data_IF_557987607311
#
_entry.id   IF_557987607311
#
_cell.length_a   1.000
_cell.length_b   1.000
_cell.length_c   1.000
_cell.angle_alpha   90.00
_cell.angle_beta   90.00
_cell.angle_gamma   90.00
#
_symmetry.space_group_name_H-M   'P 1'
#
loop_
_entity.id
_entity.type
_entity.pdbx_description
1 polymer ?
#
# COMPACT_ATOMS: atom_id res chain seq x y z
N UNK A 1 2.06 -22.49 8.53
CA UNK A 1 3.06 -22.07 9.58
C UNK A 1 2.93 -20.85 9.58
N UNK A 2 3.41 -20.29 10.46
CA UNK A 2 2.82 -19.12 11.33
C UNK A 2 4.19 -17.59 10.33
N UNK A 3 3.88 -17.34 9.85
CA UNK A 3 4.59 -16.18 9.45
C UNK A 3 5.10 -14.82 10.57
N UNK A 4 6.14 -14.76 10.25
CA UNK A 4 6.10 -13.54 11.49
C UNK A 4 6.61 -12.68 11.06
N UNK A 5 5.03 -12.01 10.96
CA UNK A 5 4.68 -10.54 10.74
C UNK A 5 5.61 -9.66 11.27
N UNK A 6 5.27 -9.02 11.82
CA UNK A 6 6.46 -7.82 12.54
C UNK A 6 7.75 -7.76 12.32
N UNK A 7 8.62 -9.27 12.07
CA UNK A 7 9.83 -9.30 11.63
C UNK A 7 10.23 -9.23 10.47
N UNK A 8 8.64 -9.71 9.51
CA UNK A 8 9.18 -9.91 7.95
C UNK A 8 9.19 -8.52 7.55
N UNK A 9 7.43 -7.50 7.98
CA UNK A 9 7.72 -6.01 8.10
C UNK A 9 8.42 -4.95 7.68
N UNK A 10 9.34 -5.71 9.45
CA UNK A 10 10.33 -4.81 9.53
C UNK A 10 11.61 -4.96 8.57
N UNK A 11 11.69 -6.02 8.31
CA UNK A 11 12.85 -6.56 7.46
C UNK A 11 12.60 -5.58 6.29
N UNK A 12 11.52 -6.04 5.43
CA UNK A 12 10.99 -5.08 4.50
C UNK A 12 11.46 -3.98 4.38
N UNK A 13 10.55 -2.82 5.50
CA UNK A 13 10.61 -1.54 5.64
C UNK A 13 12.45 -1.40 5.81
N UNK A 14 13.03 -1.80 6.29
CA UNK A 14 15.10 -2.00 6.59
C UNK A 14 15.36 -2.28 5.56
N UNK A 15 15.04 -2.92 4.34
CA UNK A 15 15.88 -2.65 3.08
C UNK A 15 15.45 -1.99 2.09
N UNK A 16 13.60 -1.45 2.28
CA UNK A 16 13.22 -0.51 1.34
C UNK A 16 14.36 1.45 1.39
N UNK A 17 13.81 0.97 3.29
CA UNK A 17 14.71 2.29 3.14
C UNK A 17 16.12 2.71 3.46
N UNK A 18 16.29 1.51 3.99
CA UNK A 18 17.89 1.22 3.78
C UNK A 18 18.75 1.63 2.60
N UNK A 19 17.95 0.97 1.38
CA UNK A 19 18.67 0.89 -0.34
C UNK A 19 18.03 2.32 -1.11
N UNK A 20 16.95 2.77 -0.55
CA UNK A 20 16.72 4.21 -1.08
C UNK A 20 17.73 5.69 -0.56
N UNK A 21 17.78 5.51 0.88
CA UNK A 21 18.04 6.49 1.72
C UNK A 21 20.20 6.21 1.25
N UNK A 22 20.60 5.29 1.08
CA UNK A 22 21.90 4.53 1.06
C UNK A 22 21.74 5.26 -0.39
N UNK A 23 21.48 4.78 -1.57
CA UNK A 23 21.80 4.95 -2.96
C UNK A 23 21.24 6.94 -3.22
N UNK A 24 20.57 7.23 -2.51
CA UNK A 24 20.46 8.38 -2.25
C UNK A 24 21.62 9.72 -1.72
N UNK A 25 22.07 8.97 -0.88
CA UNK A 25 23.44 9.33 0.08
C UNK A 25 24.34 9.36 -0.75
N UNK A 26 24.93 8.12 -1.29
CA UNK A 26 25.32 7.70 -2.45
C UNK A 26 25.49 8.69 -3.94
N UNK A 27 24.94 9.33 -3.90
CA UNK A 27 24.49 10.33 -5.06
C UNK A 27 24.10 9.32 -6.36
N UNK A 28 23.73 7.74 -6.24
CA UNK A 28 23.49 7.18 -7.47
C UNK A 28 22.12 7.38 -7.75
N UNK A 29 20.95 7.95 -7.11
CA UNK A 29 19.66 8.61 -7.40
C UNK A 29 20.36 10.01 -7.11
N UNK A 30 19.74 10.55 -8.26
CA UNK A 30 19.53 12.09 -8.13
C UNK A 30 18.00 12.57 -7.25
N UNK A 31 18.51 12.12 -6.12
CA UNK A 31 17.05 12.49 -5.34
C UNK A 31 17.77 12.87 -3.60
N UNK A 32 17.45 14.00 -2.94
CA UNK A 32 17.96 13.94 -1.73
C UNK A 32 17.25 12.96 -0.74
N UNK A 33 18.13 12.87 0.19
CA UNK A 33 17.57 11.81 0.87
C UNK A 33 15.76 11.81 1.84
N UNK A 34 16.13 13.50 2.26
CA UNK A 34 14.37 13.96 2.47
C UNK A 34 13.10 13.53 1.57
N UNK A 35 13.80 13.98 0.21
CA UNK A 35 12.48 13.53 -1.02
C UNK A 35 12.54 12.05 -1.53
N UNK A 36 13.66 11.01 -0.95
CA UNK A 36 13.38 9.69 -0.98
C UNK A 36 12.67 9.09 0.30
N UNK A 37 12.52 10.00 1.12
CA UNK A 37 11.59 9.46 2.21
C UNK A 37 9.86 9.07 2.04
N UNK A 38 9.04 9.84 1.13
CA UNK A 38 8.01 9.91 0.31
C UNK A 38 8.10 8.52 -0.33
N UNK A 39 9.03 8.24 -1.24
CA UNK A 39 9.25 6.71 -1.69
C UNK A 39 9.19 5.83 -0.89
N UNK A 40 10.10 5.86 -0.39
CA UNK A 40 9.88 4.24 1.13
C UNK A 40 8.59 4.07 1.77
N UNK A 41 8.03 5.39 1.66
CA UNK A 41 6.40 4.57 2.33
C UNK A 41 5.65 4.71 1.14
N UNK A 42 6.07 4.98 -0.53
CA UNK A 42 4.99 4.48 -1.33
C UNK A 42 5.11 3.12 -1.03
N UNK A 43 6.49 2.40 -1.51
CA UNK A 43 6.69 1.03 -1.65
C UNK A 43 6.31 0.33 -0.66
N UNK A 44 6.64 0.78 1.03
CA UNK A 44 5.93 0.24 2.05
C UNK A 44 4.60 -0.09 2.26
N UNK A 45 3.88 1.14 1.37
CA UNK A 45 2.72 0.91 1.96
C UNK A 45 2.15 0.13 1.15
N UNK A 46 2.58 -0.47 -0.30
CA UNK A 46 2.20 -0.96 -1.39
C UNK A 46 2.36 -2.41 -0.99
N UNK A 47 3.33 -2.64 -0.24
CA UNK A 47 4.02 -3.87 0.17
C UNK A 47 2.66 -4.71 1.12
N UNK A 48 2.22 -3.70 2.03
CA UNK A 48 1.20 -4.03 3.22
C UNK A 48 0.18 -4.19 2.76
N UNK A 49 -0.36 -3.18 1.37
CA UNK A 49 -1.47 -3.45 0.83
C UNK A 49 -1.87 -4.71 0.38
N UNK A 50 -0.26 -5.44 -0.67
CA UNK A 50 0.05 -6.91 -1.58
C UNK A 50 -0.18 -7.63 -0.43
N UNK A 51 0.69 -7.63 0.80
CA UNK A 51 0.34 -8.61 1.85
C UNK A 51 -0.72 -9.18 2.30
N UNK A 52 -1.90 -7.82 2.59
CA UNK A 52 -2.68 -8.08 3.17
C UNK A 52 -3.62 -8.95 2.45
N UNK A 53 -4.00 -9.14 1.12
CA UNK A 53 -4.44 -9.86 0.01
C UNK A 53 -3.85 -10.94 -0.26
N UNK A 54 -2.25 -11.57 0.05
CA UNK A 54 -1.82 -12.74 -0.46
C UNK A 54 -1.97 -13.78 0.67
N UNK A 55 -1.53 -13.10 2.36
CA UNK A 55 -1.63 -13.79 3.11
C UNK A 55 -2.46 -14.20 3.76
N UNK A 56 -2.81 -15.83 3.90
CA UNK A 56 -3.58 -16.52 4.80
C UNK A 56 -4.56 -15.81 5.92
N UNK A 57 -5.44 -15.72 6.61
CA UNK A 57 -6.27 -15.16 7.16
C UNK A 57 -5.89 -16.33 9.14
N UNK A 58 -4.77 -15.01 9.64
CA UNK A 58 -5.20 -16.03 10.96
C UNK A 58 -6.40 -16.19 11.57
N UNK A 59 -5.86 -17.44 11.99
CA UNK A 59 -7.21 -17.83 13.31
C UNK A 59 -6.94 -17.23 14.44
N UNK A 60 -6.33 -16.36 14.82
CA UNK A 60 -6.01 -15.26 15.93
C UNK A 60 -6.94 -14.38 15.95
N UNK A 61 -8.35 -14.26 17.28
CA UNK A 61 -9.06 -13.29 17.20
C UNK A 61 -8.81 -11.89 17.69
N UNK A 62 -7.00 -12.15 18.12
CA UNK A 62 -6.62 -10.45 18.09
C UNK A 62 -5.81 -9.92 16.88
N UNK A 63 -5.83 -11.03 15.94
CA UNK A 63 -5.23 -10.36 14.70
C UNK A 63 -5.82 -9.15 13.89
N UNK A 64 -4.69 -8.15 13.46
CA UNK A 64 -5.36 -7.19 12.99
C UNK A 64 -6.23 -7.18 11.60
N UNK A 65 -7.67 -6.99 11.86
CA UNK A 65 -8.00 -7.53 9.98
C UNK A 65 -7.46 -7.24 9.16
N UNK A 66 -7.86 -7.96 7.92
CA UNK A 66 -6.83 -7.55 6.71
C UNK A 66 -7.41 -6.13 6.08
N UNK A 67 -8.46 -6.06 6.12
CA UNK A 67 -9.10 -4.80 5.38
C UNK A 67 -8.07 -3.98 6.13
N UNK A 68 -8.38 -3.76 7.13
CA UNK A 68 -7.80 -2.73 7.62
C UNK A 68 -6.04 -2.57 7.27
N UNK A 69 -5.30 -3.49 7.47
CA UNK A 69 -3.99 -3.80 6.67
C UNK A 69 -3.64 -3.31 5.06
N UNK A 70 -5.00 -3.61 4.70
CA UNK A 70 -5.13 -3.11 2.66
C UNK A 70 -5.30 -1.42 2.57
N UNK A 71 -6.36 -1.42 3.57
CA UNK A 71 -6.76 -0.15 3.62
C UNK A 71 -5.52 1.09 4.12
N UNK A 72 -5.20 0.82 5.27
CA UNK A 72 -3.70 1.36 5.82
C UNK A 72 -2.37 1.68 4.63
N UNK A 73 -2.28 0.10 4.13
CA UNK A 73 -1.03 0.24 3.22
C UNK A 73 -1.36 1.03 2.32
N UNK A 74 -2.74 1.02 1.38
CA UNK A 74 -3.05 1.40 0.82
C UNK A 74 -3.11 3.18 0.56
N UNK A 75 -3.76 3.92 1.97
CA UNK A 75 -3.92 4.99 2.66
C UNK A 75 -2.47 5.92 2.45
N UNK A 76 -1.16 5.25 3.00
CA UNK A 76 -0.22 5.37 3.06
C UNK A 76 0.61 5.30 1.78
N UNK A 77 0.57 4.58 0.85
CA UNK A 77 1.22 4.93 -0.33
C UNK A 77 0.22 5.85 -1.21
N UNK A 78 -1.11 6.20 -1.05
CA UNK A 78 -1.46 7.38 -1.95
C UNK A 78 -1.48 8.56 -1.39
N UNK A 79 -1.09 8.83 -0.06
CA UNK A 79 -0.55 10.03 0.84
C UNK A 79 0.67 10.27 0.13
N UNK A 80 2.02 8.75 0.20
CA UNK A 80 3.00 9.47 0.03
C UNK A 80 3.16 10.11 -1.27
N UNK A 81 2.53 9.44 -2.67
CA UNK A 81 2.39 9.75 -3.84
C UNK A 81 2.39 11.24 -3.80
N UNK A 82 1.34 11.59 -3.46
CA UNK A 82 0.69 13.46 -3.27
C UNK A 82 1.96 13.83 -2.76
N UNK A 83 2.46 13.15 -1.10
CA UNK A 83 3.84 13.90 -0.68
C UNK A 83 4.85 14.15 -1.98
N UNK A 84 5.18 12.94 -2.44
CA UNK A 84 6.19 12.98 -3.87
C UNK A 84 6.57 14.05 -4.31
N UNK A 85 4.95 13.83 -5.31
CA UNK A 85 4.90 14.91 -6.26
C UNK A 85 4.86 16.23 -5.30
N UNK A 86 4.42 17.11 -4.45
CA UNK A 86 4.04 17.75 -3.65
C UNK A 86 5.29 18.77 -3.73
N UNK A 87 6.68 17.91 -3.72
CA UNK A 87 7.60 18.65 -3.29
C UNK A 87 8.50 18.44 -4.82
N UNK A 88 8.16 17.18 -5.55
CA UNK A 88 9.26 17.47 -6.89
C UNK A 88 8.63 18.40 -8.07
N UNK A 89 7.16 18.21 -8.33
CA UNK A 89 7.09 18.59 -9.51
C UNK A 89 4.85 18.89 -8.74
N UNK A 90 4.53 20.39 -7.97
CA UNK A 90 3.52 20.43 -7.45
C UNK A 90 2.60 21.09 -8.65
N UNK A 91 2.62 20.96 -9.71
CA UNK A 91 1.82 21.33 -10.77
C UNK A 91 0.76 19.97 -11.34
N UNK A 92 1.63 18.83 -11.01
CA UNK A 92 0.92 17.81 -10.91
C UNK A 92 0.26 17.33 -9.97
N UNK A 93 -0.10 17.87 -8.98
CA UNK A 93 -0.63 17.62 -8.16
C UNK A 93 -2.41 17.15 -7.88
N UNK A 94 -2.91 18.50 -8.79
CA UNK A 94 -4.32 17.60 -8.93
C UNK A 94 -4.88 16.77 -9.95
N UNK A 95 -4.19 16.57 -10.84
CA UNK A 95 -3.97 15.55 -11.78
C UNK A 95 -3.98 14.66 -11.18
N UNK A 96 -2.59 13.96 -10.53
CA UNK A 96 -2.25 12.84 -9.97
C UNK A 96 -3.51 12.62 -8.44
N UNK A 97 -3.86 13.56 -7.53
CA UNK A 97 -4.99 13.28 -6.76
C UNK A 97 -6.08 12.83 -7.64
N UNK A 98 -6.68 13.12 -8.93
CA UNK A 98 -7.96 12.72 -9.03
C UNK A 98 -7.71 11.40 -10.14
N UNK A 99 -6.29 11.25 -10.13
CA UNK A 99 -5.96 9.82 -10.76
C UNK A 99 -6.23 8.50 -9.89
N UNK A 100 -5.80 8.93 -8.49
CA UNK A 100 -6.00 8.08 -7.05
C UNK A 100 -7.45 7.86 -6.92
N UNK A 101 -8.60 8.96 -7.18
CA UNK A 101 -9.67 9.03 -6.42
C UNK A 101 -10.41 7.75 -8.03
N UNK A 102 -9.81 7.95 -8.77
CA UNK A 102 -10.54 7.44 -9.82
C UNK A 102 -9.95 5.70 -9.59
N UNK A 103 -8.95 5.61 -9.49
CA UNK A 103 -8.63 4.00 -9.12
C UNK A 103 -9.10 3.96 -7.91
N UNK A 104 -8.91 4.28 -6.71
CA UNK A 104 -9.39 3.84 -5.80
C UNK A 104 -11.41 3.44 -5.84
N UNK A 105 -12.11 4.64 -6.70
CA UNK A 105 -13.31 4.38 -7.36
C UNK A 105 -13.76 3.03 -8.27
N UNK A 106 -12.76 2.92 -9.29
CA UNK A 106 -12.31 1.29 -9.76
C UNK A 106 -12.49 0.41 -9.15
N UNK A 107 -11.53 0.41 -7.95
CA UNK A 107 -11.34 -0.71 -6.85
C UNK A 107 -12.30 -0.78 -6.10
N UNK A 108 -13.15 0.37 -5.53
CA UNK A 108 -13.91 0.41 -4.38
C UNK A 108 -15.65 -0.38 -5.62
N UNK A 109 -15.82 -0.24 -6.82
CA UNK A 109 -16.76 -0.65 -7.53
C UNK A 109 -16.41 -2.47 -7.56
N UNK A 110 -15.29 -2.40 -8.10
CA UNK A 110 -14.68 -4.06 -8.18
C UNK A 110 -14.82 -4.83 -6.98
N UNK A 111 -15.12 -4.08 -5.98
CA UNK A 111 -15.04 -4.94 -4.47
C UNK A 111 -16.72 -5.06 -4.33
N UNK A 112 -17.37 -4.28 -5.02
CA UNK A 112 -18.94 -4.17 -5.00
C UNK A 112 -19.44 -5.14 -5.17
N UNK A 113 -18.69 -5.21 -6.47
CA UNK A 113 -19.54 -6.90 -7.27
C UNK A 113 -19.16 -8.13 -6.95
N UNK A 114 -17.67 -8.25 -6.70
CA UNK A 114 -17.48 -9.50 -5.89
C UNK A 114 -18.07 -9.46 -4.96
N UNK A 115 -18.30 -8.66 -3.60
CA UNK A 115 -19.56 -9.00 -2.74
C UNK A 115 -20.79 -9.34 -2.70
N UNK A 116 -21.38 -9.16 -4.00
CA UNK A 116 -23.03 -9.30 -4.46
C UNK A 116 -22.73 -10.63 -4.78
N UNK A 117 -21.61 -10.94 -5.92
CA UNK A 117 -21.96 -11.88 -6.47
C UNK A 117 -21.22 -13.27 -5.27
N UNK A 118 -20.67 -13.21 -4.31
CA UNK A 118 -20.48 -14.10 -3.27
C UNK A 118 -21.52 -14.04 -2.43
N UNK A 119 -22.53 -13.28 -2.38
CA UNK A 119 -23.88 -13.34 -1.63
C UNK A 119 -24.98 -13.88 -2.61
N UNK A 120 -25.17 -13.81 -3.80
CA UNK A 120 -25.80 -14.64 -4.31
C UNK A 120 -25.47 -15.77 -4.40
N UNK A 121 -24.32 -16.49 -4.44
CA UNK A 121 -24.03 -17.32 -4.43
C UNK A 121 -24.25 -18.43 -3.15
N UNK A 122 -24.30 -18.09 -2.07
CA UNK A 122 -24.30 -18.56 -0.44
C UNK A 122 -25.73 -18.57 -0.57
N UNK A 123 -26.86 -17.63 -1.87
CA UNK A 123 -28.30 -17.95 -1.22
C UNK A 123 -28.75 -18.66 -2.35
N UNK A 124 -28.51 -18.89 -3.31
CA UNK A 124 -28.66 -20.60 -3.97
C UNK A 124 -29.03 -21.91 -3.23
N UNK A 125 -29.78 -21.93 -3.12
CA UNK A 125 -30.23 -23.83 -2.56
C UNK A 125 -29.67 -24.54 -3.76
N UNK A 126 -28.59 -25.52 -3.29
CA UNK A 126 -27.87 -26.31 -3.82
C UNK A 126 -28.87 -27.32 -4.40
#
# INVERSE_FOLDING_TARGET
MRVPWAPLNFGVFLIVFGSLILTSLLGIIPLAPLNALPLVFVLFGAWLALLGTIIPPSKNPYSTPRILIVGWGAVLTGVSILWFIAFNIGELLPVTFATLIIIAGIAAVGYSFLRAQNKQAAARPA
#
